data_IF_628673220610
#
_entry.id   IF_628673220610
#
_cell.length_a   1.000
_cell.length_b   1.000
_cell.length_c   1.000
_cell.angle_alpha   90.00
_cell.angle_beta   90.00
_cell.angle_gamma   90.00
#
_symmetry.space_group_name_H-M   'P 1'
#
loop_
_entity.id
_entity.type
_entity.pdbx_description
1 polymer ?
#
# COMPACT_ATOMS: atom_id res chain seq x y z
N UNK A 1 2.99 4.24 -25.44
CA UNK A 1 1.99 3.38 -24.60
C UNK A 1 1.14 4.27 -23.45
N UNK A 2 -0.14 4.36 -23.37
CA UNK A 2 -0.96 5.20 -23.23
C UNK A 2 -1.00 4.49 -21.60
N UNK A 3 -0.50 4.91 -20.05
CA UNK A 3 -0.96 4.20 -18.62
C UNK A 3 -2.46 4.40 -18.37
N UNK A 4 -2.81 3.58 -18.12
CA UNK A 4 -4.61 3.22 -17.52
C UNK A 4 -4.58 4.20 -16.01
N UNK A 5 -4.86 5.26 -16.27
CA UNK A 5 -4.81 5.86 -14.93
C UNK A 5 -5.77 5.30 -14.14
N UNK A 6 -5.25 5.04 -12.51
CA UNK A 6 -6.77 4.78 -11.87
C UNK A 6 -6.76 6.20 -10.65
N UNK A 7 -8.08 6.03 -10.30
CA UNK A 7 -8.51 7.20 -9.23
C UNK A 7 -7.37 6.75 -8.27
N UNK A 8 -7.04 8.17 -7.39
CA UNK A 8 -6.11 7.88 -5.86
C UNK A 8 -7.01 7.25 -4.70
N UNK A 9 -6.79 6.04 -4.68
CA UNK A 9 -7.10 5.80 -3.17
C UNK A 9 -7.38 6.66 -1.99
N UNK A 10 -8.65 6.80 -1.25
CA UNK A 10 -8.49 7.91 -0.54
C UNK A 10 -7.28 6.91 0.63
N UNK A 11 -6.76 8.41 1.35
CA UNK A 11 -5.57 7.96 1.98
C UNK A 11 -6.85 8.37 3.74
N UNK A 12 -6.30 8.07 4.92
CA UNK A 12 -6.74 8.31 6.15
C UNK A 12 -6.57 9.46 6.46
N UNK A 13 -7.89 10.94 6.66
CA UNK A 13 -7.36 12.24 7.46
C UNK A 13 -7.00 12.20 9.17
N UNK A 14 -6.72 13.31 9.22
CA UNK A 14 -6.32 13.63 10.65
C UNK A 14 -8.20 13.62 11.28
N UNK A 15 -8.23 12.88 12.68
CA UNK A 15 -9.78 12.30 12.81
C UNK A 15 -11.05 11.98 12.49
N UNK A 16 -10.00 10.91 11.19
CA UNK A 16 -11.40 10.29 10.58
C UNK A 16 -11.25 8.57 11.62
N UNK A 17 -12.39 8.05 11.80
CA UNK A 17 -12.70 7.46 12.54
C UNK A 17 -12.11 5.74 11.23
N UNK A 18 -11.41 4.60 12.07
CA UNK A 18 -11.36 3.10 11.61
C UNK A 18 -12.24 3.03 10.76
N UNK A 19 -13.69 2.55 11.56
CA UNK A 19 -14.91 2.19 11.09
C UNK A 19 -14.66 2.70 9.32
N UNK A 20 -14.75 3.63 9.05
CA UNK A 20 -14.58 4.39 8.05
C UNK A 20 -14.18 4.23 6.67
N UNK A 21 -12.72 3.38 7.24
CA UNK A 21 -11.73 2.95 6.23
C UNK A 21 -12.23 0.96 6.22
N UNK A 22 -12.47 1.13 4.76
CA UNK A 22 -13.44 -1.13 4.40
C UNK A 22 -11.45 -1.24 3.69
N UNK A 23 -11.30 -1.78 4.22
CA UNK A 23 -10.54 -2.72 3.58
C UNK A 23 -10.46 -3.29 2.28
N UNK A 24 -9.77 -3.56 1.58
CA UNK A 24 -10.17 -4.40 0.26
C UNK A 24 -10.36 -5.85 0.53
N UNK A 25 -11.49 -6.45 0.15
CA UNK A 25 -11.25 -7.47 0.23
C UNK A 25 -10.15 -9.34 0.19
N UNK A 26 -9.13 -8.40 -0.48
CA UNK A 26 -7.75 -9.60 -0.38
C UNK A 26 -6.56 -8.84 -0.03
N UNK A 27 -5.76 -9.16 0.55
CA UNK A 27 -4.41 -8.92 1.20
C UNK A 27 -3.64 -8.33 -0.97
N UNK A 28 -4.09 -9.18 -1.60
CA UNK A 28 -3.08 -8.22 -2.75
C UNK A 28 -4.27 -7.14 -3.24
N UNK A 29 -5.48 -7.28 -2.97
CA UNK A 29 -6.28 -5.71 -3.15
C UNK A 29 -5.68 -4.68 -2.40
N UNK A 30 -5.48 -4.85 -1.04
CA UNK A 30 -4.46 -3.76 0.07
C UNK A 30 -3.46 -3.77 -1.00
N UNK A 31 -2.83 -4.66 -1.48
CA UNK A 31 -1.07 -4.05 -1.51
C UNK A 31 -1.40 -3.11 -2.90
N UNK A 32 -2.33 -3.62 -3.72
CA UNK A 32 -2.09 -2.84 -4.99
C UNK A 32 -3.02 -1.58 -4.41
N UNK A 33 -3.89 -1.22 -3.33
CA UNK A 33 -4.27 -0.06 -3.47
C UNK A 33 -3.55 0.71 -2.66
N UNK A 34 -2.57 0.38 -2.15
CA UNK A 34 -1.14 1.20 -0.91
C UNK A 34 -0.29 1.28 -2.06
N UNK A 35 -0.43 0.32 -3.42
CA UNK A 35 0.81 0.78 -4.14
C UNK A 35 0.34 2.68 -5.43
N UNK A 36 -1.05 1.78 -5.64
CA UNK A 36 -1.93 3.62 -6.31
C UNK A 36 -1.55 4.40 -4.98
N UNK A 37 -2.26 4.35 -3.59
CA UNK A 37 -2.00 5.52 -3.05
C UNK A 37 -0.57 6.48 -3.04
N UNK A 38 0.49 5.60 -2.96
CA UNK A 38 2.05 5.96 -3.06
C UNK A 38 2.66 6.02 -4.23
N UNK A 39 1.82 5.98 -5.28
CA UNK A 39 2.11 6.42 -6.79
C UNK A 39 1.70 8.29 -6.98
N UNK A 40 0.64 8.24 -5.52
CA UNK A 40 -0.62 9.37 -5.73
C UNK A 40 -0.08 10.24 -5.03
N UNK A 41 0.97 9.63 -3.47
CA UNK A 41 0.84 11.16 -2.38
C UNK A 41 2.53 11.69 -2.71
N UNK A 42 2.57 12.50 -2.02
CA UNK A 42 3.89 13.48 -2.57
C UNK A 42 4.55 13.33 -1.02
N UNK A 43 4.97 12.28 -0.55
CA UNK A 43 4.99 11.42 0.74
C UNK A 43 5.74 9.66 0.95
N UNK A 44 6.47 9.95 1.90
CA UNK A 44 5.99 8.32 2.21
C UNK A 44 5.11 7.99 2.92
N UNK A 45 4.52 6.57 2.49
CA UNK A 45 3.58 5.98 3.18
C UNK A 45 3.92 4.93 4.48
N UNK A 46 3.44 4.82 5.66
CA UNK A 46 3.75 3.98 6.18
C UNK A 46 2.10 3.03 6.68
N UNK A 47 2.85 1.79 6.61
CA UNK A 47 1.66 0.41 6.57
C UNK A 47 2.01 -0.05 7.54
N UNK A 48 0.79 -0.05 8.35
CA UNK A 48 0.92 -1.13 9.94
C UNK A 48 -0.16 -2.33 9.59
N UNK A 49 0.52 -3.86 9.86
CA UNK A 49 -0.39 -4.61 9.71
C UNK A 49 -0.04 -5.19 11.24
N UNK A 50 -1.12 -6.08 11.16
CA UNK A 50 -1.73 -6.67 12.46
C UNK A 50 -0.31 -7.62 13.47
N UNK A 51 0.39 -8.42 12.19
CA UNK A 51 1.50 -8.95 12.73
C UNK A 51 2.35 -8.89 12.14
N UNK A 52 3.78 -9.50 11.95
CA UNK A 52 4.61 -9.87 11.00
C UNK A 52 4.44 -10.90 9.60
N UNK A 53 3.43 -11.91 9.83
CA UNK A 53 2.94 -12.45 8.90
C UNK A 53 2.34 -11.57 7.85
N UNK A 54 1.54 -10.51 8.38
CA UNK A 54 0.52 -9.82 7.25
C UNK A 54 1.64 -8.67 6.76
N UNK A 55 2.83 -8.33 7.44
CA UNK A 55 3.61 -7.13 7.10
C UNK A 55 4.27 -7.58 5.64
N UNK A 56 5.01 -9.27 5.81
CA UNK A 56 5.95 -10.03 5.16
C UNK A 56 4.35 -10.60 3.74
N UNK A 57 3.19 -10.83 4.19
CA UNK A 57 2.72 -10.69 2.83
C UNK A 57 2.22 -9.46 1.90
N UNK A 58 2.16 -8.47 2.66
CA UNK A 58 1.82 -7.47 1.71
C UNK A 58 3.07 -6.62 1.23
N UNK A 59 4.28 -6.96 2.09
CA UNK A 59 5.95 -6.81 1.04
C UNK A 59 6.06 -7.40 0.17
N UNK A 60 5.67 -8.41 0.05
CA UNK A 60 5.54 -10.09 -1.15
C UNK A 60 4.67 -9.49 -2.22
N UNK A 61 3.89 -9.00 -1.94
CA UNK A 61 2.86 -8.53 -2.97
C UNK A 61 2.69 -6.84 -3.45
N UNK A 62 3.21 -6.26 -2.63
CA UNK A 62 3.82 -4.94 -2.89
C UNK A 62 5.28 -5.05 -4.45
N UNK A 63 5.92 -5.77 -3.98
CA UNK A 63 7.44 -6.42 -4.94
C UNK A 63 7.23 -6.70 -5.86
N UNK A 64 5.87 -7.69 -5.92
CA UNK A 64 5.39 -8.61 -6.86
C UNK A 64 4.81 -7.50 -8.02
N UNK A 65 3.85 -6.70 -7.62
CA UNK A 65 2.92 -6.02 -8.23
C UNK A 65 3.87 -4.54 -9.26
N UNK A 66 4.59 -3.94 -7.72
CA UNK A 66 5.56 -2.48 -8.70
C UNK A 66 6.18 -3.42 -9.46
N UNK A 67 6.88 -4.52 -9.32
CA UNK A 67 7.83 -5.51 -10.22
C UNK A 67 9.55 -4.57 -10.63
N UNK A 68 10.16 -5.06 -10.67
CA UNK A 68 11.58 -4.25 -11.18
C UNK A 68 12.07 -3.06 -11.36
N UNK A 69 11.16 -2.52 -12.16
CA UNK A 69 11.34 -1.18 -13.01
C UNK A 69 10.85 0.03 -12.10
N UNK A 70 9.92 -0.04 -11.30
CA UNK A 70 9.33 0.72 -9.95
C UNK A 70 10.25 1.21 -9.44
N UNK A 71 10.30 3.14 -9.45
CA UNK A 71 10.78 3.58 -9.03
C UNK A 71 10.55 4.11 -7.22
N UNK A 72 9.38 3.27 -6.85
CA UNK A 72 8.76 3.01 -5.68
C UNK A 72 8.85 1.81 -4.59
N UNK A 73 10.28 2.65 -3.92
CA UNK A 73 11.02 1.80 -2.62
C UNK A 73 10.11 0.98 -1.32
N UNK A 74 10.17 -0.14 -1.59
CA UNK A 74 9.23 -1.02 -0.15
C UNK A 74 10.55 -1.54 0.39
N UNK A 75 10.03 -1.14 1.92
CA UNK A 75 11.13 -1.02 3.40
C UNK A 75 10.27 -1.41 3.98
N UNK A 76 10.97 -2.83 4.53
CA UNK A 76 10.46 -3.41 6.09
C UNK A 76 10.73 -2.84 6.76
N UNK A 77 10.34 -2.34 7.82
CA UNK A 77 10.95 -2.34 9.56
C UNK A 77 11.22 -3.29 10.47
N UNK A 78 12.54 -3.48 10.45
CA UNK A 78 12.65 -4.84 11.46
C UNK A 78 11.89 -4.91 12.70
N UNK A 79 12.05 -5.84 13.08
CA UNK A 79 11.31 -6.37 14.64
C UNK A 79 12.26 -6.59 15.23
N UNK A 80 13.43 -6.25 15.23
CA UNK A 80 14.60 -7.03 16.51
C UNK A 80 15.01 -6.07 17.19
#
# INVERSE_FOLDING_TARGET
MSRTSYPAPPLPRPGQLRAWWRAPASATALAWYVARAAEAHDGPLLVIARDNHGANQIEADLRTLLGTASALPVVAFPDW
#
